data_IF_029330330415
#
_entry.id   IF_029330330415
#
_cell.length_a   1.000
_cell.length_b   1.000
_cell.length_c   1.000
_cell.angle_alpha   90.00
_cell.angle_beta   90.00
_cell.angle_gamma   90.00
#
_symmetry.space_group_name_H-M   'P 1'
#
loop_
_entity.id
_entity.type
_entity.pdbx_description
1 polymer ?
#
# COMPACT_ATOMS: atom_id res chain seq x y z
N UNK A 1 6.84 30.07 -7.91
CA UNK A 1 6.87 30.41 -6.79
C UNK A 1 8.28 28.93 -6.21
N UNK A 2 9.25 30.16 -5.81
CA UNK A 2 10.36 29.46 -5.26
C UNK A 2 10.15 28.60 -4.33
N UNK A 3 10.13 27.28 -3.62
CA UNK A 3 10.29 26.78 -2.76
C UNK A 3 11.13 27.16 -1.65
N UNK A 4 10.57 27.76 -0.61
CA UNK A 4 11.07 28.40 0.60
C UNK A 4 11.90 27.26 1.57
N UNK A 5 11.47 25.45 1.72
CA UNK A 5 12.23 25.00 1.65
C UNK A 5 12.84 24.22 0.65
N UNK A 6 13.83 23.87 1.47
CA UNK A 6 15.66 23.36 0.66
C UNK A 6 14.98 21.67 1.09
N UNK A 7 15.26 20.90 -0.01
CA UNK A 7 15.35 19.47 -0.19
C UNK A 7 16.71 19.16 0.80
N UNK A 8 16.93 17.67 0.81
CA UNK A 8 18.48 17.61 1.05
C UNK A 8 19.30 17.07 0.21
N UNK A 9 20.52 17.48 0.06
CA UNK A 9 21.41 17.68 -1.20
C UNK A 9 21.53 16.40 -1.87
N UNK A 10 20.90 15.17 -1.35
CA UNK A 10 20.68 14.17 -1.99
C UNK A 10 19.57 14.13 -3.02
N UNK A 11 18.83 14.84 -2.79
CA UNK A 11 17.80 14.93 -3.99
C UNK A 11 17.84 15.93 -5.18
N UNK A 12 18.94 16.37 -5.19
CA UNK A 12 19.32 17.46 -6.10
C UNK A 12 19.35 16.87 -7.83
N UNK A 13 18.75 17.28 -8.73
CA UNK A 13 18.66 16.28 -9.80
C UNK A 13 17.74 15.10 -9.85
N UNK A 14 17.60 14.36 -9.22
CA UNK A 14 16.51 13.56 -9.23
C UNK A 14 15.02 13.84 -9.74
N UNK A 15 14.89 13.92 -10.46
CA UNK A 15 13.01 14.09 -11.43
C UNK A 15 12.40 13.01 -10.53
N UNK A 16 11.22 13.31 -10.79
CA UNK A 16 10.24 13.18 -9.64
C UNK A 16 9.70 11.73 -10.39
N UNK A 17 9.43 10.72 -10.28
CA UNK A 17 8.57 9.69 -10.91
C UNK A 17 6.94 10.04 -11.26
N UNK A 18 6.44 10.10 -12.80
CA UNK A 18 5.51 10.52 -13.13
C UNK A 18 5.54 9.12 -13.92
N UNK A 19 4.00 8.41 -13.88
CA UNK A 19 3.60 6.98 -14.22
C UNK A 19 2.39 8.09 -15.02
N UNK A 20 2.92 8.99 -16.54
CA UNK A 20 2.00 9.32 -17.20
C UNK A 20 0.64 8.52 -17.59
N UNK A 21 0.26 8.93 -17.44
CA UNK A 21 -1.71 8.31 -17.61
C UNK A 21 -1.71 8.56 -19.52
N UNK A 22 -1.44 7.35 -19.95
CA UNK A 22 -2.17 7.73 -20.84
C UNK A 22 -3.31 6.77 -21.77
N UNK A 23 -4.46 7.07 -22.13
CA UNK A 23 -5.76 6.75 -22.66
C UNK A 23 -5.22 5.99 -23.69
N UNK A 24 -5.84 4.32 -23.34
CA UNK A 24 -5.00 3.29 -24.48
C UNK A 24 -6.29 2.07 -23.68
N UNK A 25 -6.59 1.47 -24.76
CA UNK A 25 -7.56 0.53 -25.02
C UNK A 25 -6.97 -0.85 -24.28
N UNK A 26 -6.27 -1.15 -23.91
CA UNK A 26 -5.10 -2.14 -22.99
C UNK A 26 -4.47 -1.13 -22.14
N UNK A 27 -4.30 -1.20 -20.84
CA UNK A 27 -3.56 -0.64 -20.14
C UNK A 27 -2.19 -1.87 -19.48
N UNK A 28 -1.51 -2.07 -19.52
CA UNK A 28 -0.52 -3.00 -19.93
C UNK A 28 0.79 -2.82 -18.60
N UNK A 29 0.80 -1.33 -18.68
CA UNK A 29 2.00 -0.67 -17.71
C UNK A 29 2.50 -0.61 -15.99
N UNK A 30 1.29 -0.81 -15.85
CA UNK A 30 1.38 -1.04 -14.43
C UNK A 30 1.11 -2.64 -13.36
N UNK A 31 1.02 -3.27 -14.61
CA UNK A 31 0.39 -4.67 -14.14
C UNK A 31 -0.27 -4.91 -13.09
N UNK A 32 -1.42 -4.38 -13.89
CA UNK A 32 -2.94 -4.57 -13.27
C UNK A 32 -3.53 -5.98 -13.72
N UNK A 33 -4.52 -6.38 -13.03
CA UNK A 33 -5.05 -7.76 -13.38
C UNK A 33 -6.40 -7.00 -14.46
N UNK A 34 -6.77 -7.96 -15.74
CA UNK A 34 -7.74 -7.49 -16.51
C UNK A 34 -9.16 -7.87 -16.30
N UNK A 35 -8.94 -8.56 -14.84
CA UNK A 35 -10.39 -8.86 -14.70
C UNK A 35 -10.75 -8.54 -13.20
N UNK A 36 -11.88 -7.73 -12.99
CA UNK A 36 -12.64 -7.22 -11.96
C UNK A 36 -13.04 -8.44 -10.66
N UNK A 37 -13.55 -7.84 -9.85
CA UNK A 37 -14.28 -8.55 -8.69
C UNK A 37 -15.54 -9.40 -9.29
N UNK A 38 -15.89 -9.97 -8.29
CA UNK A 38 -17.28 -10.85 -9.38
C UNK A 38 -18.26 -9.31 -8.38
N UNK A 39 -19.47 -9.28 -8.60
CA UNK A 39 -20.21 -8.60 -8.49
C UNK A 39 -20.71 -9.20 -7.09
N UNK A 40 -20.97 -10.45 -6.83
CA UNK A 40 -21.29 -10.99 -5.67
C UNK A 40 -20.25 -10.36 -4.18
N UNK A 41 -18.74 -10.64 -4.56
CA UNK A 41 -18.07 -9.56 -3.78
C UNK A 41 -17.89 -8.51 -3.38
N UNK A 42 -18.05 -7.83 -4.82
CA UNK A 42 -18.69 -6.05 -4.31
C UNK A 42 -19.80 -6.04 -3.80
N UNK A 43 -20.72 -6.90 -3.73
CA UNK A 43 -21.75 -6.48 -2.66
C UNK A 43 -21.36 -6.91 -1.28
N UNK A 44 -20.86 -7.59 -1.17
CA UNK A 44 -20.08 -7.95 0.24
C UNK A 44 -19.16 -7.11 0.90
N UNK A 45 -18.20 -6.54 -0.17
CA UNK A 45 -17.29 -5.13 0.20
C UNK A 45 -18.14 -4.29 0.67
N UNK A 46 -18.97 -3.83 -0.10
CA UNK A 46 -19.60 -2.37 0.12
C UNK A 46 -20.90 -2.59 1.28
N UNK A 47 -21.44 -3.92 1.54
CA UNK A 47 -22.14 -3.68 3.19
C UNK A 47 -21.51 -3.91 3.75
N UNK A 48 -19.78 -4.56 4.20
CA UNK A 48 -19.04 -4.07 5.30
C UNK A 48 -18.71 -3.16 5.01
N UNK A 49 -17.98 -2.23 4.38
CA UNK A 49 -17.90 -1.27 3.99
C UNK A 49 -18.96 -0.09 4.92
N UNK A 50 -20.17 -0.38 4.57
CA UNK A 50 -21.52 0.54 5.09
C UNK A 50 -21.60 0.29 6.52
N UNK A 51 -20.94 -0.80 7.34
CA UNK A 51 -21.07 -1.07 8.50
C UNK A 51 -19.69 -0.58 9.35
N UNK A 52 -18.72 0.23 8.89
CA UNK A 52 -17.62 0.34 9.80
C UNK A 52 -17.87 1.60 10.03
N UNK A 53 -17.64 2.16 11.87
CA UNK A 53 -17.60 3.46 12.07
C UNK A 53 -16.68 4.15 11.69
N UNK A 54 -16.63 4.92 10.28
CA UNK A 54 -15.27 5.65 10.04
C UNK A 54 -15.41 6.79 11.16
N UNK A 55 -16.10 7.28 11.84
CA UNK A 55 -15.75 8.03 13.00
C UNK A 55 -14.87 7.54 14.52
N UNK A 56 -14.08 5.97 14.06
CA UNK A 56 -13.75 5.78 14.99
C UNK A 56 -11.91 5.10 14.61
N UNK A 57 -11.20 4.65 15.31
CA UNK A 57 -10.01 4.44 14.98
C UNK A 57 -10.16 3.17 14.65
N UNK A 58 -9.67 2.47 13.97
CA UNK A 58 -9.46 1.27 13.67
C UNK A 58 -8.15 -0.05 14.55
N UNK A 59 -8.28 -0.96 14.59
CA UNK A 59 -7.16 -1.61 15.58
C UNK A 59 -5.80 -1.03 14.85
N UNK A 60 -5.02 -0.44 15.79
CA UNK A 60 -4.02 -0.34 15.47
C UNK A 60 -2.94 -1.28 14.54
N UNK A 61 -2.92 -2.44 15.39
CA UNK A 61 -1.81 -3.47 14.99
C UNK A 61 -2.69 -4.27 13.96
N UNK A 62 -3.93 -4.09 13.09
CA UNK A 62 -4.78 -4.69 12.54
C UNK A 62 -4.56 -6.47 12.86
N UNK A 63 -5.00 -6.49 14.12
CA UNK A 63 -4.35 -8.46 15.05
C UNK A 63 -5.35 -8.97 14.01
N UNK A 64 -6.39 -9.25 13.86
CA UNK A 64 -7.35 -10.31 12.58
C UNK A 64 -6.87 -10.09 11.45
N UNK A 65 -6.51 -9.35 10.91
CA UNK A 65 -6.04 -9.41 9.39
C UNK A 65 -4.66 -10.10 9.29
N UNK A 66 -3.58 -9.90 10.24
CA UNK A 66 -2.30 -10.52 10.72
C UNK A 66 -2.61 -11.61 10.74
N UNK A 67 -3.28 -12.08 11.40
CA UNK A 67 -3.92 -13.81 12.13
C UNK A 67 -4.40 -14.28 10.77
N UNK A 68 -5.17 -13.99 10.35
CA UNK A 68 -5.68 -14.67 9.26
C UNK A 68 -4.44 -14.69 7.89
N UNK A 69 -4.36 -13.92 7.63
CA UNK A 69 -2.75 -13.93 6.62
C UNK A 69 -1.71 -15.26 7.14
N UNK A 70 -1.62 -14.75 8.46
CA UNK A 70 -0.11 -16.17 8.98
C UNK A 70 -1.27 -17.27 8.82
N UNK A 71 -2.22 -17.58 8.80
CA UNK A 71 -3.09 -18.73 8.86
C UNK A 71 -2.73 -19.54 7.67
N UNK A 72 -3.30 -18.56 6.40
CA UNK A 72 -3.04 -18.89 4.77
C UNK A 72 -1.92 -19.26 4.65
N UNK A 73 -0.91 -18.57 5.22
CA UNK A 73 0.14 -18.89 4.78
C UNK A 73 1.69 -19.80 5.45
N UNK A 74 0.86 -20.13 6.55
CA UNK A 74 1.73 -21.80 7.37
C UNK A 74 2.13 -20.73 8.18
N UNK A 75 2.37 -19.06 8.56
CA UNK A 75 3.23 -18.45 9.56
C UNK A 75 2.24 -18.12 10.85
N UNK A 76 2.95 -17.70 11.65
CA UNK A 76 2.51 -16.48 13.29
C UNK A 76 2.10 -15.02 13.08
N UNK A 77 1.78 -14.39 13.53
CA UNK A 77 1.05 -13.15 13.49
C UNK A 77 2.24 -12.30 13.64
N UNK A 78 3.11 -12.85 14.17
CA UNK A 78 4.17 -11.70 14.59
C UNK A 78 5.22 -11.71 12.99
N UNK A 79 5.13 -13.08 12.00
CA UNK A 79 5.85 -12.78 11.14
C UNK A 79 5.07 -11.69 9.74
N UNK A 80 3.88 -11.49 10.05
CA UNK A 80 3.04 -10.73 9.20
C UNK A 80 2.98 -9.34 9.60
N UNK A 81 4.01 -8.04 8.89
CA UNK A 81 3.61 -6.95 9.08
C UNK A 81 2.17 -6.54 7.39
N UNK A 82 2.19 -5.33 8.21
CA UNK A 82 1.33 -4.37 7.18
C UNK A 82 1.40 -3.33 6.89
N UNK A 83 1.60 -2.81 5.55
CA UNK A 83 1.42 -1.70 5.31
C UNK A 83 0.40 -0.86 4.23
N UNK A 84 0.59 0.09 3.53
CA UNK A 84 -0.27 0.75 2.54
C UNK A 84 0.24 0.66 1.17
N UNK A 85 0.19 -0.65 0.91
CA UNK A 85 1.35 -1.27 -0.08
C UNK A 85 2.52 -1.19 -0.23
N UNK A 86 3.09 -2.19 -0.63
CA UNK A 86 4.44 -2.63 -0.97
C UNK A 86 5.92 -1.78 -0.96
N UNK A 87 5.18 -0.50 -1.60
CA UNK A 87 6.42 0.65 -1.50
C UNK A 87 6.49 1.27 -0.16
N UNK A 88 5.69 1.67 1.10
CA UNK A 88 5.77 1.60 2.32
C UNK A 88 6.28 0.63 2.85
N UNK A 89 6.55 -0.51 2.73
CA UNK A 89 6.84 -1.73 3.44
C UNK A 89 8.43 -1.85 3.29
N UNK A 90 8.64 -1.48 1.68
CA UNK A 90 9.76 -1.42 1.21
C UNK A 90 10.68 -0.06 1.48
N UNK A 91 10.01 0.88 2.39
CA UNK A 91 10.74 2.33 2.65
C UNK A 91 11.15 1.59 4.22
N UNK A 92 9.93 1.14 4.97
CA UNK A 92 10.75 1.06 6.68
C UNK A 92 11.92 -0.31 6.34
N UNK A 93 11.68 -1.14 5.49
CA UNK A 93 12.97 -2.25 5.34
C UNK A 93 14.15 -1.24 5.17
N UNK A 94 14.39 -0.14 3.65
CA UNK A 94 15.18 0.58 3.77
C UNK A 94 16.15 1.56 4.92
N UNK A 95 14.78 2.38 5.73
CA UNK A 95 14.89 2.68 7.02
C UNK A 95 15.67 1.82 8.22
N UNK A 96 14.81 0.47 8.30
CA UNK A 96 15.79 -0.30 9.65
C UNK A 96 16.91 -0.78 8.99
N UNK A 97 17.19 -0.88 8.05
CA UNK A 97 18.40 -1.71 7.84
C UNK A 97 19.41 -1.04 6.38
N UNK A 98 18.66 -0.20 6.01
CA UNK A 98 19.36 0.78 5.21
C UNK A 98 21.09 1.45 5.74
N UNK A 99 20.66 2.03 6.91
CA UNK A 99 21.83 3.01 7.43
C UNK A 99 22.71 2.50 7.90
N UNK A 100 23.55 1.11 7.96
CA UNK A 100 24.41 0.81 8.19
C UNK A 100 25.27 0.22 7.64
N UNK A 101 25.97 1.84 7.00
CA UNK A 101 27.17 1.80 6.31
C UNK A 101 27.84 3.53 6.68
#
# INVERSE_FOLDING_TARGET
MKSVVKTVPQLDGLEPYDPKYLPAEALLSANESPYDISPELRAEIAQAVAAVPFNRYPDPLANELRGMIAQANGLTRDQVLLGNGGDELLFDVALAYGCAG
#
